data_IF_410881733081
#
_entry.id   IF_410881733081
#
_cell.length_a   1.000
_cell.length_b   1.000
_cell.length_c   1.000
_cell.angle_alpha   90.00
_cell.angle_beta   90.00
_cell.angle_gamma   90.00
#
_symmetry.space_group_name_H-M   'P 1'
#
loop_
_entity.id
_entity.type
_entity.pdbx_description
1 polymer ?
#
# COMPACT_ATOMS: atom_id res chain seq x y z
N UNK A 1 -5.82 4.36 -11.61
CA UNK A 1 -5.74 4.81 -13.24
C UNK A 1 -6.93 4.23 -14.08
N UNK A 2 -6.51 2.73 -14.38
CA UNK A 2 -7.79 2.44 -15.49
C UNK A 2 -8.88 2.26 -14.99
N UNK A 3 -9.10 1.93 -13.18
CA UNK A 3 -10.92 2.55 -13.08
C UNK A 3 -11.61 3.27 -12.61
N UNK A 4 -10.68 4.38 -13.02
CA UNK A 4 -11.20 5.81 -13.10
C UNK A 4 -10.89 6.30 -14.68
N UNK A 5 -10.31 5.59 -15.72
CA UNK A 5 -10.90 5.83 -16.97
C UNK A 5 -9.85 6.89 -17.30
N UNK A 6 -8.23 6.90 -16.79
CA UNK A 6 -6.91 7.06 -17.31
C UNK A 6 -6.47 6.15 -17.09
N UNK A 7 -5.89 5.47 -18.30
CA UNK A 7 -4.83 4.20 -18.55
C UNK A 7 -3.44 5.65 -19.00
N UNK A 8 -2.60 5.02 -17.85
CA UNK A 8 -1.24 5.72 -18.02
C UNK A 8 -0.94 6.80 -16.85
N UNK A 9 -2.24 6.95 -16.31
CA UNK A 9 -2.41 7.66 -15.28
C UNK A 9 -1.86 7.37 -13.92
N UNK A 10 -0.91 6.50 -13.60
CA UNK A 10 -0.03 6.08 -12.23
C UNK A 10 0.46 7.28 -11.21
N UNK A 11 0.98 7.64 -11.83
CA UNK A 11 1.47 9.60 -11.29
C UNK A 11 0.51 9.96 -10.41
N UNK A 12 -0.76 10.66 -11.38
CA UNK A 12 -1.40 11.58 -11.20
C UNK A 12 -2.21 10.99 -9.68
N UNK A 13 -2.62 9.81 -10.48
CA UNK A 13 -3.57 8.41 -9.32
C UNK A 13 -2.64 8.75 -7.76
N UNK A 14 -2.09 8.75 -7.94
CA UNK A 14 -0.47 8.27 -6.49
C UNK A 14 -0.72 9.74 -5.87
N UNK A 15 -0.43 10.47 -6.35
CA UNK A 15 -0.98 11.87 -5.71
C UNK A 15 -1.94 12.76 -5.21
N UNK A 16 -2.65 11.99 -6.13
CA UNK A 16 -4.59 11.81 -5.36
C UNK A 16 -4.73 11.39 -4.42
N UNK A 17 -4.07 10.06 -4.19
CA UNK A 17 -4.01 8.92 -3.70
C UNK A 17 -3.24 9.85 -1.83
N UNK A 18 -2.02 10.09 -2.30
CA UNK A 18 -1.31 11.10 -1.24
C UNK A 18 -1.86 11.94 -0.87
N UNK A 19 -2.51 12.87 -1.21
CA UNK A 19 -3.41 13.99 -1.01
C UNK A 19 -4.42 13.56 0.13
N UNK A 20 -4.88 12.46 0.56
CA UNK A 20 -6.09 12.32 1.22
C UNK A 20 -6.52 12.47 2.78
N UNK A 21 -6.95 13.82 2.72
CA UNK A 21 -7.08 14.40 4.26
C UNK A 21 -8.06 13.39 4.94
N UNK A 22 -9.02 12.15 4.66
CA UNK A 22 -9.65 11.55 5.34
C UNK A 22 -8.70 10.05 5.25
N UNK A 23 -8.00 9.99 6.36
CA UNK A 23 -7.42 8.40 6.29
C UNK A 23 -7.75 7.38 6.87
N UNK A 24 -8.07 6.35 6.45
CA UNK A 24 -8.14 5.51 7.02
C UNK A 24 -9.94 4.69 6.44
N UNK A 25 -10.56 5.77 6.69
CA UNK A 25 -12.05 5.82 5.96
C UNK A 25 -11.59 5.94 4.62
N UNK A 26 -11.10 6.82 3.97
CA UNK A 26 -10.61 6.25 2.73
C UNK A 26 -9.40 5.41 2.30
N UNK A 27 -9.24 4.52 2.22
CA UNK A 27 -8.22 3.17 2.28
C UNK A 27 -7.07 3.57 1.48
N UNK A 28 -6.58 4.95 1.42
CA UNK A 28 -5.12 5.37 0.50
C UNK A 28 -4.29 4.24 1.11
N UNK A 29 -3.98 4.00 1.90
CA UNK A 29 -2.98 2.84 2.36
C UNK A 29 -3.31 1.84 2.06
N UNK A 30 -4.25 1.63 1.47
CA UNK A 30 -3.90 0.24 0.41
C UNK A 30 -3.81 0.27 -0.98
N UNK A 31 -3.16 1.21 -1.38
CA UNK A 31 -2.66 1.38 -2.74
C UNK A 31 -1.32 0.78 -2.25
N UNK A 32 -0.78 0.21 -3.32
CA UNK A 32 0.66 0.05 -3.00
C UNK A 32 1.49 -0.03 -4.85
N UNK A 33 2.75 0.20 -4.88
CA UNK A 33 3.46 0.26 -5.75
C UNK A 33 3.62 -1.14 -6.68
N UNK A 34 3.88 -1.24 -7.77
CA UNK A 34 3.56 -3.07 -8.04
C UNK A 34 5.12 -3.61 -8.06
N UNK A 35 6.11 -2.89 -7.83
CA UNK A 35 7.28 -3.42 -6.94
C UNK A 35 7.13 -4.02 -5.44
N UNK A 36 6.18 -3.95 -4.88
CA UNK A 36 5.69 -4.40 -3.49
C UNK A 36 6.01 -2.60 -2.39
N UNK A 37 6.75 -2.15 -2.83
CA UNK A 37 6.98 -0.65 -2.19
C UNK A 37 5.87 0.22 -1.21
N UNK A 38 6.33 0.38 -0.06
CA UNK A 38 5.31 1.51 0.65
C UNK A 38 6.10 2.68 -0.13
N UNK A 39 4.83 3.71 -0.28
CA UNK A 39 5.36 4.91 -0.69
C UNK A 39 3.90 5.73 -0.18
N UNK A 40 3.92 6.76 0.06
CA UNK A 40 2.84 7.89 -0.61
C UNK A 40 1.68 7.36 0.53
N UNK A 41 2.37 8.00 1.32
CA UNK A 41 0.89 8.18 2.58
C UNK A 41 1.17 9.07 3.45
N UNK A 42 0.21 9.91 3.78
CA UNK A 42 -0.21 11.37 4.60
C UNK A 42 0.51 10.87 6.24
N UNK A 43 -0.23 9.72 6.42
CA UNK A 43 -0.03 9.75 7.77
C UNK A 43 1.12 8.65 8.34
N UNK A 44 2.20 8.89 7.77
CA UNK A 44 4.04 8.37 7.61
C UNK A 44 3.99 6.57 7.06
N UNK A 45 4.77 6.17 6.77
CA UNK A 45 5.16 4.61 6.35
C UNK A 45 5.38 4.05 7.05
N UNK A 46 4.93 4.17 8.61
CA UNK A 46 5.23 2.93 9.26
C UNK A 46 3.42 2.97 9.95
N UNK A 47 2.58 3.81 9.81
CA UNK A 47 1.33 3.53 10.13
C UNK A 47 0.37 2.92 9.01
N UNK A 48 1.07 3.27 7.74
CA UNK A 48 1.20 2.35 6.34
C UNK A 48 0.99 1.01 6.75
N UNK A 49 1.90 0.62 6.67
CA UNK A 49 2.63 -0.62 7.48
C UNK A 49 1.74 -1.45 8.42
N UNK A 50 1.77 -0.93 9.37
CA UNK A 50 0.62 -1.32 10.41
C UNK A 50 -0.62 -1.67 10.06
N UNK A 51 -0.69 -0.47 9.76
CA UNK A 51 -2.33 -0.71 9.03
C UNK A 51 -2.76 -2.08 7.82
N UNK A 52 -1.65 -2.15 6.97
CA UNK A 52 -2.10 -3.23 5.82
C UNK A 52 -1.78 -4.31 7.19
N UNK A 53 -0.59 -4.84 7.40
CA UNK A 53 -0.26 -5.65 8.84
C UNK A 53 -1.91 -5.94 9.64
N UNK A 54 -2.61 -5.37 10.42
CA UNK A 54 -3.85 -5.41 11.12
C UNK A 54 -4.89 -5.86 10.28
N UNK A 55 -5.02 -5.37 8.91
CA UNK A 55 -5.76 -5.50 7.66
C UNK A 55 -5.32 -7.53 7.07
N UNK A 56 -4.54 -8.01 7.25
CA UNK A 56 -3.73 -9.21 6.97
C UNK A 56 -3.22 -9.19 5.40
N UNK A 57 -2.80 -7.76 4.96
CA UNK A 57 -2.38 -7.73 3.21
C UNK A 57 -1.17 -7.31 3.72
N UNK A 58 -0.73 -7.29 4.48
CA UNK A 58 1.01 -7.40 5.07
C UNK A 58 1.49 -8.36 6.06
N UNK A 59 1.96 -9.61 5.61
CA UNK A 59 2.58 -10.36 6.90
C UNK A 59 3.48 -9.98 7.66
N UNK A 60 3.06 -10.16 9.23
CA UNK A 60 3.59 -9.39 10.24
C UNK A 60 4.71 -10.27 11.03
N UNK A 61 5.13 -12.03 9.83
CA UNK A 61 6.14 -12.94 10.48
C UNK A 61 6.38 -13.34 8.84
N UNK A 62 7.68 -14.13 8.60
CA UNK A 62 8.08 -14.48 7.78
C UNK A 62 7.40 -15.90 7.39
N UNK A 63 6.32 -15.30 6.05
CA UNK A 63 5.93 -16.59 5.36
C UNK A 63 6.70 -17.82 5.38
N UNK A 64 5.44 -18.58 5.06
CA UNK A 64 5.48 -20.57 5.59
C UNK A 64 6.88 -20.85 4.25
N UNK A 65 6.93 -19.93 3.09
CA UNK A 65 7.61 -20.42 1.96
C UNK A 65 9.01 -19.60 2.48
N UNK A 66 9.19 -18.46 3.20
CA UNK A 66 10.30 -17.46 3.20
C UNK A 66 11.52 -18.17 4.72
N UNK A 67 10.51 -18.93 5.73
CA UNK A 67 11.54 -19.82 6.17
C UNK A 67 11.94 -21.40 5.79
N UNK A 68 11.33 -22.10 4.99
CA UNK A 68 11.49 -23.23 4.06
C UNK A 68 12.14 -22.73 3.32
N UNK A 69 13.26 -21.97 2.20
CA UNK A 69 13.91 -21.76 1.41
C UNK A 69 15.57 -21.39 2.27
N UNK A 70 15.46 -21.50 3.01
CA UNK A 70 17.08 -21.13 4.14
C UNK A 70 17.37 -22.38 4.77
N UNK A 71 16.61 -23.78 3.95
CA UNK A 71 17.47 -25.13 4.51
C UNK A 71 17.69 -25.63 3.29
#
# INVERSE_FOLDING_TARGET
>A
AQRVGSPGGQRAVGAANGANRVAIVIPCHRVIEATGNLRGYGGGLDRKRWLLQHEGALPETPSLFAAAVRS
#
